data_IF_919800815416
#
_entry.id   IF_919800815416
#
_cell.length_a   1.000
_cell.length_b   1.000
_cell.length_c   1.000
_cell.angle_alpha   90.00
_cell.angle_beta   90.00
_cell.angle_gamma   90.00
#
_symmetry.space_group_name_H-M   'P 1'
#
loop_
_entity.id
_entity.type
_entity.pdbx_description
1 polymer ?
#
# COMPACT_ATOMS: atom_id res chain seq x y z
N UNK A 1 -20.25 -14.20 -0.33
CA UNK A 1 -19.30 -14.17 1.37
C UNK A 1 -19.73 -14.35 2.33
N UNK A 2 -20.86 -12.95 2.66
CA UNK A 2 -21.32 -13.81 3.92
C UNK A 2 -22.11 -14.84 4.10
N UNK A 3 -22.78 -14.94 3.62
CA UNK A 3 -23.44 -16.74 3.03
C UNK A 3 -22.67 -17.77 3.35
N UNK A 4 -21.24 -17.47 2.73
CA UNK A 4 -20.27 -19.00 2.89
C UNK A 4 -19.84 -18.80 4.55
N UNK A 5 -19.02 -17.79 4.97
CA UNK A 5 -18.78 -17.46 6.16
C UNK A 5 -20.34 -17.88 6.86
N UNK A 6 -21.06 -17.74 6.99
CA UNK A 6 -22.37 -17.73 7.90
C UNK A 6 -22.18 -19.32 8.02
N UNK A 7 -22.53 -19.95 6.93
CA UNK A 7 -22.66 -21.42 6.37
C UNK A 7 -21.60 -22.65 7.08
N UNK A 8 -20.06 -21.43 7.01
CA UNK A 8 -19.08 -22.50 7.92
C UNK A 8 -19.39 -22.44 9.26
N UNK A 9 -19.06 -21.03 9.87
CA UNK A 9 -19.32 -20.97 11.13
C UNK A 9 -20.61 -21.45 11.66
N UNK A 10 -21.57 -21.58 11.00
CA UNK A 10 -23.12 -22.35 11.54
C UNK A 10 -22.43 -23.53 11.49
N UNK A 11 -21.95 -24.46 10.43
CA UNK A 11 -21.07 -25.94 10.55
C UNK A 11 -20.62 -26.03 11.39
N UNK A 12 -19.74 -25.32 12.12
CA UNK A 12 -18.46 -25.33 13.30
C UNK A 12 -19.28 -25.17 14.30
N UNK A 13 -20.16 -24.46 14.35
CA UNK A 13 -21.00 -24.19 15.92
C UNK A 13 -21.75 -25.49 16.03
N UNK A 14 -22.25 -26.46 14.67
CA UNK A 14 -23.11 -27.32 14.89
C UNK A 14 -24.91 -26.65 15.00
N UNK A 15 -24.70 -25.56 14.46
CA UNK A 15 -26.02 -25.32 14.18
C UNK A 15 -26.67 -25.91 13.19
N UNK A 16 -25.94 -26.40 11.99
CA UNK A 16 -26.48 -27.14 11.13
C UNK A 16 -26.04 -28.62 11.08
N UNK A 17 -26.11 -29.63 12.15
CA UNK A 17 -26.18 -30.58 12.24
C UNK A 17 -27.19 -31.25 12.00
N UNK A 18 -27.50 -31.74 10.89
CA UNK A 18 -28.28 -33.25 10.00
C UNK A 18 -29.12 -33.72 10.78
N UNK A 19 -30.11 -33.23 11.52
CA UNK A 19 -31.54 -33.40 12.65
C UNK A 19 -32.75 -32.38 12.38
N UNK A 20 -33.38 -32.68 11.08
CA UNK A 20 -34.49 -32.25 10.92
C UNK A 20 -34.76 -31.59 9.66
N UNK A 21 -34.97 -31.60 8.66
CA UNK A 21 -35.48 -31.00 7.60
C UNK A 21 -36.08 -31.92 7.03
N UNK A 22 -37.67 -31.87 7.54
CA UNK A 22 -38.81 -32.38 6.36
C UNK A 22 -39.54 -32.19 5.22
N UNK A 23 -38.01 -31.84 4.03
CA UNK A 23 -38.40 -31.36 2.79
C UNK A 23 -37.22 -32.48 2.00
N UNK A 24 -37.60 -33.63 1.98
CA UNK A 24 -37.48 -34.29 0.68
C UNK A 24 -36.24 -33.63 0.08
N UNK A 25 -35.19 -33.98 0.02
CA UNK A 25 -33.86 -34.10 -0.59
C UNK A 25 -33.12 -34.76 0.21
N UNK A 26 -33.42 -36.17 -0.12
CA UNK A 26 -32.31 -37.06 0.40
C UNK A 26 -31.74 -37.78 -0.96
N UNK A 27 -30.41 -36.78 -1.27
CA UNK A 27 -29.32 -37.16 -2.25
C UNK A 27 -28.22 -36.42 -1.43
N UNK A 28 -27.69 -36.44 -0.15
CA UNK A 28 -26.48 -35.65 -0.13
C UNK A 28 -25.84 -35.98 1.60
N UNK A 29 -26.16 -37.15 1.53
CA UNK A 29 -26.01 -37.88 3.12
C UNK A 29 -23.98 -38.34 2.86
N UNK A 30 -23.41 -37.48 2.69
CA UNK A 30 -22.50 -37.47 3.05
C UNK A 30 -21.85 -36.16 3.53
N UNK A 31 -22.01 -35.57 4.89
CA UNK A 31 -21.68 -34.47 4.85
C UNK A 31 -20.00 -34.92 5.42
N UNK A 32 -18.97 -34.89 4.32
CA UNK A 32 -17.49 -34.55 4.74
C UNK A 32 -17.18 -33.26 5.17
N UNK A 33 -16.70 -33.19 6.65
CA UNK A 33 -16.15 -32.36 7.12
C UNK A 33 -15.34 -31.80 6.57
N UNK A 34 -15.40 -30.22 5.90
CA UNK A 34 -14.59 -29.39 5.52
C UNK A 34 -13.28 -29.88 5.70
N UNK A 35 -12.39 -30.41 4.15
CA UNK A 35 -11.04 -30.88 5.12
C UNK A 35 -10.17 -29.38 5.44
N UNK A 36 -9.23 -29.42 6.04
CA UNK A 36 -8.35 -28.25 6.54
C UNK A 36 -7.89 -27.76 5.27
N UNK A 37 -7.76 -28.01 3.87
CA UNK A 37 -7.42 -27.51 3.30
C UNK A 37 -8.72 -26.21 2.69
N UNK A 38 -9.74 -26.70 2.50
CA UNK A 38 -11.19 -25.85 2.27
C UNK A 38 -11.26 -25.24 3.51
N UNK A 39 -10.82 -25.04 5.06
CA UNK A 39 -11.14 -24.46 5.78
C UNK A 39 -9.87 -22.94 5.19
N UNK A 40 -8.81 -23.56 5.44
CA UNK A 40 -7.52 -22.40 4.76
C UNK A 40 -7.91 -21.47 3.70
N UNK A 41 -8.92 -22.39 2.31
CA UNK A 41 -8.94 -21.51 1.39
C UNK A 41 -10.11 -21.03 1.09
N UNK A 42 -11.29 -21.16 2.40
CA UNK A 42 -12.42 -20.05 2.45
C UNK A 42 -11.33 -19.16 3.61
N UNK A 43 -11.03 -19.67 4.10
CA UNK A 43 -10.29 -18.54 5.20
C UNK A 43 -9.80 -16.75 4.34
N UNK A 44 -8.89 -17.42 2.92
CA UNK A 44 -8.49 -16.84 2.03
C UNK A 44 -9.09 -15.90 1.13
N UNK A 45 -9.71 -16.52 1.22
CA UNK A 45 -11.13 -16.21 0.13
C UNK A 45 -11.59 -15.01 0.82
N UNK A 46 -12.37 -15.51 1.96
CA UNK A 46 -13.13 -14.30 3.36
C UNK A 46 -11.54 -13.11 3.19
N UNK A 47 -10.46 -13.55 3.53
CA UNK A 47 -9.23 -11.98 3.58
C UNK A 47 -9.13 -11.37 2.86
N UNK A 48 -9.18 -11.78 1.24
CA UNK A 48 -9.38 -11.33 0.10
C UNK A 48 -10.02 -10.52 0.00
N UNK A 49 -11.39 -10.90 0.15
CA UNK A 49 -12.72 -9.93 0.37
C UNK A 49 -12.93 -8.78 1.04
N UNK A 50 -11.94 -8.93 2.28
CA UNK A 50 -12.13 -7.68 3.33
C UNK A 50 -11.06 -6.91 2.78
N UNK A 51 -10.12 -7.07 2.24
CA UNK A 51 -8.75 -6.43 1.56
C UNK A 51 -9.39 -5.88 0.36
N UNK A 52 -10.57 -6.11 -0.33
CA UNK A 52 -10.70 -5.48 -1.21
C UNK A 52 -11.64 -4.51 -1.31
N UNK A 53 -12.78 -5.03 -0.27
CA UNK A 53 -13.64 -3.72 0.23
C UNK A 53 -12.94 -2.92 1.09
N UNK A 54 -11.97 -3.39 1.88
CA UNK A 54 -11.05 -2.10 2.35
C UNK A 54 -10.88 -1.14 1.92
N UNK A 55 -9.74 -1.21 0.65
CA UNK A 55 -8.96 -0.93 -0.15
C UNK A 55 -9.69 -0.26 -0.73
N UNK A 56 -10.69 -0.74 -1.82
CA UNK A 56 -11.88 0.05 -2.84
C UNK A 56 -12.27 1.05 -2.29
N UNK A 57 -13.33 0.39 -0.57
CA UNK A 57 -13.59 1.98 0.06
C UNK A 57 -13.22 2.77 0.32
N UNK A 58 -11.51 2.95 0.66
CA UNK A 58 -10.49 3.93 1.04
C UNK A 58 -11.04 4.75 0.34
N UNK A 59 -10.08 4.08 -1.69
CA UNK A 59 -9.95 4.53 -2.64
C UNK A 59 -11.10 5.34 -3.08
N UNK A 60 -12.05 5.16 -2.95
CA UNK A 60 -13.57 5.79 -3.25
C UNK A 60 -14.27 6.88 -2.65
N UNK A 61 -13.63 6.94 -1.09
CA UNK A 61 -14.56 7.57 -0.44
C UNK A 61 -15.48 7.22 0.21
N UNK A 62 -15.97 5.55 -0.21
CA UNK A 62 -17.12 5.13 0.22
C UNK A 62 -17.06 4.46 1.57
N UNK A 63 -18.09 4.05 2.10
CA UNK A 63 -18.23 3.29 3.70
C UNK A 63 -17.50 1.80 2.95
N UNK A 64 -17.01 0.84 4.04
CA UNK A 64 -17.02 -0.22 4.19
C UNK A 64 -18.11 -0.66 4.00
N UNK A 65 -18.25 -2.29 3.38
CA UNK A 65 -19.47 -3.10 3.19
C UNK A 65 -19.40 -4.29 4.50
N UNK A 66 -18.24 -4.74 4.62
CA UNK A 66 -18.44 -5.55 5.39
C UNK A 66 -17.50 -5.09 6.79
N UNK A 67 -18.28 -5.59 7.43
CA UNK A 67 -18.20 -4.26 9.16
C UNK A 67 -17.22 -5.32 9.94
N UNK A 68 -17.18 -4.42 10.85
CA UNK A 68 -15.73 -4.57 12.10
C UNK A 68 -16.00 -5.82 12.60
N UNK A 69 -17.35 -6.34 12.67
CA UNK A 69 -17.51 -7.24 14.03
C UNK A 69 -17.57 -8.87 13.19
N UNK A 70 -17.67 -8.61 11.31
CA UNK A 70 -18.14 -9.28 10.63
C UNK A 70 -15.94 -10.08 10.57
N UNK A 71 -15.28 -9.11 10.94
CA UNK A 71 -13.58 -9.41 10.26
C UNK A 71 -13.01 -9.49 11.37
N UNK A 72 -13.17 -10.12 12.69
CA UNK A 72 -13.05 -10.98 13.54
C UNK A 72 -12.80 -11.89 13.07
N UNK A 73 -11.34 -12.76 12.69
CA UNK A 73 -11.51 -14.06 12.40
C UNK A 73 -10.82 -15.25 14.11
N UNK A 74 -11.70 -15.65 14.51
CA UNK A 74 -11.05 -16.95 14.81
C UNK A 74 -9.79 -17.56 14.83
N UNK A 75 -8.31 -17.34 15.12
CA UNK A 75 -7.52 -17.50 14.13
C UNK A 75 -7.16 -19.00 14.27
N UNK A 76 -7.77 -19.34 12.78
CA UNK A 76 -7.10 -20.90 12.93
C UNK A 76 -5.50 -20.18 11.67
N UNK A 77 -4.95 -19.88 12.51
CA UNK A 77 -3.55 -19.91 12.00
C UNK A 77 -3.00 -21.10 12.33
N UNK A 78 -2.45 -22.07 11.68
CA UNK A 78 -1.93 -23.28 12.10
C UNK A 78 -1.22 -23.41 13.76
N UNK A 79 -1.77 -24.41 14.79
CA UNK A 79 -1.56 -24.71 15.71
C UNK A 79 -0.55 -24.34 16.67
N UNK A 80 -0.11 -22.65 17.48
CA UNK A 80 0.81 -22.66 18.66
C UNK A 80 0.00 -23.18 19.71
N UNK A 81 0.23 -23.68 21.03
CA UNK A 81 -0.92 -24.00 22.15
C UNK A 81 -0.61 -23.42 23.25
N UNK A 82 -0.84 -22.05 23.01
CA UNK A 82 -1.07 -21.01 24.30
C UNK A 82 -1.69 -19.74 24.35
N UNK A 83 -3.55 -20.14 24.29
CA UNK A 83 -4.58 -19.57 24.09
C UNK A 83 -4.78 -19.66 25.98
N UNK A 84 -3.66 -18.98 26.20
CA UNK A 84 -4.56 -18.92 27.89
C UNK A 84 -5.52 -17.64 27.99
N UNK A 85 -6.61 -18.06 29.02
CA UNK A 85 -7.56 -16.84 28.98
C UNK A 85 -7.37 -15.60 29.15
N UNK A 86 -7.46 -14.40 28.44
CA UNK A 86 -7.30 -12.74 29.42
C UNK A 86 -8.77 -12.60 28.96
N UNK A 87 -9.64 -12.95 30.47
CA UNK A 87 -11.07 -12.10 30.64
C UNK A 87 -10.76 -10.63 30.27
N UNK A 88 -11.06 -10.44 29.45
CA UNK A 88 -11.39 -8.75 29.18
C UNK A 88 -12.44 -8.12 28.84
N UNK A 89 -13.37 -7.55 29.45
CA UNK A 89 -14.96 -7.19 28.82
C UNK A 89 -14.47 -6.26 27.61
N UNK A 90 -15.71 -7.38 26.75
CA UNK A 90 -15.33 -6.78 25.45
C UNK A 90 -16.44 -5.54 25.66
N UNK A 91 -16.67 -4.55 25.07
CA UNK A 91 -17.40 -3.26 24.71
C UNK A 91 -17.20 -3.61 22.43
N UNK A 92 -18.00 -3.54 21.97
CA UNK A 92 -18.41 -2.94 20.68
C UNK A 92 -17.82 -1.67 20.14
N UNK A 93 -17.19 -0.91 21.04
CA UNK A 93 -17.40 0.04 20.47
C UNK A 93 -15.69 0.33 20.54
N UNK A 94 -14.98 -0.75 21.36
CA UNK A 94 -13.41 -0.73 21.36
C UNK A 94 -13.16 -1.86 20.19
N UNK A 95 -13.70 -2.61 19.39
CA UNK A 95 -13.37 -3.15 18.02
C UNK A 95 -13.29 -2.85 16.87
N UNK A 96 -12.53 -1.37 16.92
CA UNK A 96 -12.01 -0.76 15.61
C UNK A 96 -10.94 -1.57 15.54
N UNK A 97 -10.59 -1.96 14.06
CA UNK A 97 -9.30 -2.99 14.29
C UNK A 97 -8.04 -1.98 14.47
N UNK A 98 -7.51 -2.50 15.86
CA UNK A 98 -6.42 -2.19 16.20
C UNK A 98 -5.47 -3.03 16.97
N UNK A 99 -4.19 -3.13 16.40
CA UNK A 99 -3.14 -3.74 16.90
C UNK A 99 -3.15 -5.37 18.07
N UNK A 100 -3.79 -5.17 18.69
CA UNK A 100 -3.83 -6.38 19.12
C UNK A 100 -3.94 -7.61 18.92
N UNK A 101 -4.78 -7.75 17.91
CA UNK A 101 -4.93 -8.91 16.99
C UNK A 101 -3.97 -9.40 16.02
N UNK A 102 -3.16 -8.06 15.38
CA UNK A 102 -2.15 -8.63 14.44
C UNK A 102 -0.75 -8.08 14.69
N UNK A 103 -0.45 -7.42 15.66
CA UNK A 103 0.79 -6.87 16.38
C UNK A 103 1.33 -7.80 17.32
N UNK A 104 1.64 -9.22 17.19
CA UNK A 104 2.15 -10.11 17.99
C UNK A 104 3.36 -9.26 18.44
N UNK A 105 3.95 -9.34 19.40
CA UNK A 105 5.21 -8.43 19.91
C UNK A 105 6.35 -9.47 19.22
N UNK A 106 6.95 -9.20 18.18
CA UNK A 106 8.08 -10.10 17.33
C UNK A 106 9.15 -9.75 18.20
N UNK A 107 9.41 -10.95 19.23
CA UNK A 107 10.23 -10.85 20.15
C UNK A 107 11.75 -11.31 19.06
N UNK A 108 11.78 -11.46 17.95
CA UNK A 108 12.52 -11.52 17.11
C UNK A 108 13.13 -10.17 16.74
N UNK A 109 14.22 -9.97 16.48
CA UNK A 109 15.10 -8.40 15.88
C UNK A 109 14.27 -7.83 14.64
N UNK A 110 14.55 -6.74 14.25
CA UNK A 110 14.02 -6.01 13.51
C UNK A 110 14.65 -6.27 11.89
N UNK A 111 14.13 -7.20 11.36
CA UNK A 111 14.62 -8.03 9.92
C UNK A 111 15.13 -6.96 9.43
N UNK A 112 16.10 -7.29 8.21
CA UNK A 112 17.32 -6.48 7.72
C UNK A 112 17.72 -7.46 6.61
N UNK A 113 18.05 -6.71 5.05
CA UNK A 113 18.23 -7.32 4.19
C UNK A 113 19.74 -7.21 3.69
N UNK A 114 20.40 -7.80 3.37
CA UNK A 114 20.67 -9.56 3.19
C UNK A 114 20.14 -10.44 4.42
N UNK A 115 18.81 -11.29 3.69
CA UNK A 115 18.29 -12.33 4.40
C UNK A 115 18.01 -13.16 3.81
N UNK A 116 17.84 -14.81 4.57
CA UNK A 116 17.17 -15.71 3.61
C UNK A 116 16.16 -15.35 2.96
N UNK A 117 15.80 -15.70 1.62
CA UNK A 117 14.67 -16.10 0.45
C UNK A 117 13.49 -16.07 2.16
N UNK A 118 13.29 -17.01 2.30
CA UNK A 118 12.43 -17.76 3.42
C UNK A 118 11.82 -16.55 4.60
N UNK A 119 13.09 -15.73 4.70
CA UNK A 119 13.21 -15.15 5.66
C UNK A 119 12.25 -13.42 4.74
N UNK A 120 12.56 -13.05 4.20
CA UNK A 120 12.31 -12.18 3.38
C UNK A 120 10.62 -12.06 2.67
N UNK A 121 10.56 -13.30 2.60
CA UNK A 121 8.98 -14.08 2.18
C UNK A 121 8.20 -13.70 3.11
N UNK A 122 8.33 -14.26 4.10
CA UNK A 122 7.93 -14.23 5.53
C UNK A 122 7.64 -12.84 5.82
N UNK A 123 8.82 -11.45 5.63
CA UNK A 123 8.62 -10.18 6.14
C UNK A 123 7.59 -9.82 5.28
N UNK A 124 7.84 -10.09 4.00
CA UNK A 124 6.62 -9.18 2.90
C UNK A 124 5.50 -9.47 3.31
N UNK A 125 5.27 -11.07 3.57
CA UNK A 125 4.22 -11.50 3.55
C UNK A 125 3.37 -11.26 4.97
N UNK A 126 3.64 -10.84 5.84
CA UNK A 126 3.00 -10.31 7.47
C UNK A 126 3.53 -8.72 7.64
N UNK A 127 3.61 -8.24 6.07
CA UNK A 127 3.10 -6.77 5.90
C UNK A 127 2.37 -6.43 5.47
N UNK A 128 1.59 -7.33 4.38
CA UNK A 128 1.07 -7.25 3.95
C UNK A 128 -0.96 -6.53 4.80
N UNK A 129 -1.00 -7.31 5.43
CA UNK A 129 -2.14 -6.86 6.42
C UNK A 129 -1.99 -5.60 7.01
N UNK A 130 -1.11 -5.15 7.25
CA UNK A 130 -0.66 -3.80 7.81
C UNK A 130 -0.98 -2.64 6.67
N UNK A 131 -0.89 -2.60 5.64
CA UNK A 131 -1.23 -1.52 4.57
C UNK A 131 -3.14 -1.60 4.55
N UNK A 132 -3.41 -2.96 4.79
CA UNK A 132 -4.79 -3.11 4.67
C UNK A 132 -5.56 -2.78 6.04
N UNK A 133 -4.45 -2.66 7.43
CA UNK A 133 -5.40 -2.02 8.35
C UNK A 133 -5.36 -0.14 8.13
N UNK A 134 -4.18 -0.03 7.57
CA UNK A 134 -4.55 1.27 7.46
C UNK A 134 -5.17 1.88 6.37
N UNK A 135 -5.10 1.03 5.43
CA UNK A 135 -6.60 1.47 4.75
C UNK A 135 -8.26 1.73 5.32
N UNK A 136 -7.94 1.00 6.25
CA UNK A 136 -9.12 0.76 7.17
C UNK A 136 -9.49 1.63 7.89
N UNK A 137 -8.19 2.35 8.58
CA UNK A 137 -8.26 3.32 9.36
C UNK A 137 -8.50 5.28 8.65
N UNK A 138 -8.28 4.81 7.39
CA UNK A 138 -8.26 5.61 6.07
C UNK A 138 -9.94 5.72 5.86
N UNK A 139 -10.61 4.54 5.98
CA UNK A 139 -12.13 5.01 5.29
C UNK A 139 -12.87 4.80 6.73
N UNK A 140 -12.25 4.62 8.17
CA UNK A 140 -12.91 4.98 9.67
C UNK A 140 -13.25 6.72 9.62
N UNK A 141 -11.69 6.95 8.96
CA UNK A 141 -11.87 8.57 9.19
C UNK A 141 -12.78 9.40 8.40
N UNK A 142 -12.70 8.81 7.03
CA UNK A 142 -13.84 9.44 5.79
C UNK A 142 -15.02 9.07 6.46
N UNK A 143 -15.62 8.28 7.06
CA UNK A 143 -16.83 8.24 7.26
C UNK A 143 -16.93 8.68 8.74
N UNK A 144 -16.10 9.35 9.30
CA UNK A 144 -16.27 10.24 11.05
C UNK A 144 -16.21 10.91 10.86
N UNK A 145 -15.89 12.20 9.74
CA UNK A 145 -15.62 12.90 8.95
C UNK A 145 -16.97 13.73 8.03
N UNK A 146 -17.79 12.52 7.27
CA UNK A 146 -19.15 12.77 6.69
C UNK A 146 -20.06 12.55 7.25
N UNK A 147 -19.76 12.25 8.75
CA UNK A 147 -20.73 12.08 9.85
C UNK A 147 -20.91 13.40 10.65
N UNK A 148 -21.45 13.40 11.55
CA UNK A 148 -21.60 14.63 12.51
C UNK A 148 -21.03 14.37 13.68
N UNK A 149 -20.27 13.38 13.69
CA UNK A 149 -18.64 13.39 14.61
C UNK A 149 -17.81 14.11 14.90
N UNK A 150 -17.91 14.94 15.87
CA UNK A 150 -17.01 15.88 16.43
C UNK A 150 -15.92 15.73 17.26
N UNK A 151 -14.62 16.79 17.82
CA UNK A 151 -14.14 16.16 18.77
C UNK A 151 -13.50 14.58 19.15
N UNK A 152 -13.64 13.86 19.91
CA UNK A 152 -12.66 13.04 20.85
C UNK A 152 -12.89 11.51 20.08
N UNK A 153 -13.79 11.29 18.77
CA UNK A 153 -14.16 10.22 17.98
C UNK A 153 -13.17 10.34 16.76
N UNK A 154 -12.86 11.96 16.41
CA UNK A 154 -11.96 11.71 15.35
C UNK A 154 -10.78 11.96 15.87
N UNK A 155 -10.23 12.37 16.85
CA UNK A 155 -9.16 12.52 17.75
C UNK A 155 -8.89 10.73 17.84
N UNK A 156 -9.70 9.56 18.48
CA UNK A 156 -9.68 8.81 18.61
C UNK A 156 -9.05 7.62 17.30
N UNK A 157 -9.40 8.12 15.67
CA UNK A 157 -9.50 7.40 14.73
C UNK A 157 -8.06 8.16 14.70
N UNK A 158 -7.60 9.05 14.61
CA UNK A 158 -6.36 9.60 13.78
C UNK A 158 -5.10 8.83 14.68
N UNK A 159 -5.66 8.70 16.02
CA UNK A 159 -4.26 8.39 16.92
C UNK A 159 -4.28 7.12 16.91
N UNK A 160 -5.29 6.25 16.58
CA UNK A 160 -5.37 5.33 16.00
C UNK A 160 -4.16 4.78 14.51
N UNK A 161 -4.62 5.18 13.71
CA UNK A 161 -4.12 5.42 12.06
C UNK A 161 -2.90 5.55 12.11
N UNK A 162 -2.88 6.84 13.09
CA UNK A 162 -0.76 7.16 13.51
C UNK A 162 -0.08 6.09 13.96
N UNK A 163 -0.41 5.57 15.33
CA UNK A 163 0.07 4.32 15.46
C UNK A 163 0.22 2.72 14.79
N UNK A 164 -0.84 2.76 13.85
CA UNK A 164 -0.44 1.48 12.67
C UNK A 164 1.02 2.52 11.76
N UNK A 165 0.41 3.33 11.41
CA UNK A 165 1.62 4.20 10.53
C UNK A 165 3.13 4.05 11.20
N UNK A 166 3.11 4.45 12.46
CA UNK A 166 4.86 4.07 13.72
C UNK A 166 5.01 2.18 13.58
N UNK A 167 3.66 1.62 13.75
CA UNK A 167 3.99 0.05 13.87
C UNK A 167 4.92 -0.41 12.38
N UNK A 168 4.11 0.45 11.13
CA UNK A 168 5.09 0.12 10.08
C UNK A 168 6.62 0.39 9.89
N UNK A 169 6.92 1.83 10.36
CA UNK A 169 7.81 2.28 10.59
C UNK A 169 9.20 1.82 11.11
N UNK A 170 8.51 1.11 12.10
CA UNK A 170 9.72 0.68 13.45
C UNK A 170 9.32 -1.08 12.99
N UNK A 171 8.34 -1.44 12.46
CA UNK A 171 8.43 -3.51 12.32
C UNK A 171 9.44 -3.15 11.10
N UNK A 172 9.28 -2.86 9.83
CA UNK A 172 9.20 -2.90 8.69
C UNK A 172 10.19 -1.89 7.86
N UNK A 173 10.07 -0.92 8.49
CA UNK A 173 10.99 0.17 7.78
C UNK A 173 12.42 0.36 6.84
N UNK A 174 13.06 -0.72 8.17
CA UNK A 174 14.43 -0.75 7.88
C UNK A 174 14.74 -1.84 6.99
N UNK A 175 13.66 -2.91 6.70
CA UNK A 175 13.74 -3.70 5.93
C UNK A 175 13.00 -3.60 4.37
N UNK A 176 11.77 -2.93 4.35
CA UNK A 176 11.97 -2.36 3.24
C UNK A 176 12.46 -1.20 2.32
N UNK A 177 13.29 -0.85 3.49
CA UNK A 177 14.45 0.68 2.93
C UNK A 177 15.43 -0.01 2.27
N UNK A 178 16.26 -0.94 3.08
CA UNK A 178 17.48 -1.86 2.33
C UNK A 178 17.02 -2.41 1.01
N UNK A 179 15.83 -3.25 1.10
CA UNK A 179 14.94 -3.82 -0.07
C UNK A 179 15.30 -2.90 -1.70
N UNK A 180 14.92 -1.67 -1.18
CA UNK A 180 14.70 -0.33 -2.30
C UNK A 180 16.25 -0.17 -2.69
N UNK A 181 17.24 -0.23 -1.72
CA UNK A 181 18.59 0.52 -2.07
C UNK A 181 19.19 -0.84 -2.49
N UNK A 182 19.22 -2.24 -2.35
CA UNK A 182 19.84 -3.05 -2.49
C UNK A 182 19.07 -3.54 -3.61
N UNK A 183 17.71 -3.06 -4.70
CA UNK A 183 17.14 -3.89 -5.20
C UNK A 183 17.34 -4.84 -6.16
N UNK A 184 18.65 -4.96 -7.05
CA UNK A 184 19.02 -5.70 -8.09
C UNK A 184 19.67 -7.00 -7.40
N UNK A 185 19.77 -7.01 -6.20
CA UNK A 185 20.47 -8.15 -5.49
C UNK A 185 18.97 -9.25 -4.97
N UNK A 186 17.72 -7.88 -4.77
CA UNK A 186 16.48 -9.40 -4.38
C UNK A 186 15.98 -10.03 -5.30
N UNK A 187 15.61 -11.58 -5.01
CA UNK A 187 14.92 -12.24 -6.07
C UNK A 187 13.50 -11.57 -6.50
N UNK A 188 13.10 -11.93 -7.68
CA UNK A 188 12.29 -11.46 -8.58
C UNK A 188 10.58 -11.40 -7.92
N UNK A 189 10.56 -12.44 -6.95
CA UNK A 189 8.89 -12.73 -6.43
C UNK A 189 9.13 -12.24 -5.39
N UNK A 190 10.08 -11.40 -4.80
CA UNK A 190 10.01 -10.15 -3.70
C UNK A 190 10.01 -8.99 -4.07
N UNK A 191 10.48 -8.90 -5.38
CA UNK A 191 10.66 -7.65 -5.81
C UNK A 191 9.17 -7.03 -6.45
N UNK A 192 8.57 -7.95 -6.58
CA UNK A 192 6.94 -7.60 -7.46
C UNK A 192 6.15 -7.64 -6.23
N UNK A 193 6.06 -8.01 -4.95
CA UNK A 193 5.49 -8.44 -3.96
C UNK A 193 5.81 -7.36 -3.41
N UNK A 194 7.20 -6.92 -3.19
CA UNK A 194 7.08 -5.40 -1.98
C UNK A 194 7.29 -4.33 -2.58
N UNK A 195 7.09 -4.42 -4.09
CA UNK A 195 6.53 -2.93 -4.56
C UNK A 195 5.39 -3.09 -3.81
N UNK A 196 4.43 -3.65 -4.65
CA UNK A 196 3.00 -3.35 -3.95
C UNK A 196 2.47 -3.29 -2.52
N UNK A 197 3.25 -3.72 -1.81
CA UNK A 197 2.90 -3.47 -0.45
C UNK A 197 3.57 -2.35 -0.14
N UNK A 198 4.78 -1.59 -0.19
CA UNK A 198 5.39 -0.74 0.04
C UNK A 198 4.32 0.66 -0.62
N UNK A 199 4.17 0.75 -1.79
CA UNK A 199 3.24 1.61 -2.91
C UNK A 199 1.80 1.86 -2.41
N UNK A 200 1.10 0.64 -1.64
CA UNK A 200 -0.27 0.83 -1.43
C UNK A 200 -0.34 1.42 -0.15
N UNK A 201 0.66 1.30 0.94
CA UNK A 201 1.00 1.31 2.10
C UNK A 201 1.48 2.97 2.34
N UNK A 202 1.89 3.08 1.26
CA UNK A 202 2.54 4.90 1.23
C UNK A 202 1.50 5.75 0.53
N UNK A 203 0.51 5.07 -0.25
CA UNK A 203 -0.63 5.49 -0.86
C UNK A 203 -1.94 6.09 0.60
N UNK A 204 -2.25 4.89 1.56
CA UNK A 204 -3.03 5.22 2.13
C UNK A 204 -2.31 6.15 3.35
N UNK A 205 -1.09 6.21 3.57
CA UNK A 205 -0.77 7.30 4.10
C UNK A 205 -0.62 8.85 3.84
N UNK A 206 -1.09 8.55 2.32
CA UNK A 206 -0.98 10.25 1.81
C UNK A 206 -2.31 10.04 2.08
N UNK A 207 -3.23 9.39 1.70
CA UNK A 207 -4.66 9.75 2.18
C UNK A 207 -5.03 9.89 3.38
N UNK A 208 -4.82 9.27 4.36
CA UNK A 208 -4.38 9.89 5.95
C UNK A 208 -4.05 11.45 6.17
N UNK A 209 -3.28 11.39 5.61
CA UNK A 209 -2.33 13.18 5.46
C UNK A 209 -3.21 14.53 5.26
N UNK A 210 -4.12 14.04 3.61
CA UNK A 210 -5.23 14.99 3.43
C UNK A 210 -6.41 14.94 3.91
N UNK A 211 -6.87 13.25 5.07
CA UNK A 211 -7.98 14.13 5.75
C UNK A 211 -7.50 14.17 7.21
N UNK A 212 -6.20 14.34 7.77
CA UNK A 212 -5.88 14.82 8.43
C UNK A 212 -5.71 16.42 8.02
N UNK A 213 -5.25 17.17 7.57
CA UNK A 213 -5.51 18.09 6.78
C UNK A 213 -6.82 18.88 6.44
N UNK A 214 -7.75 17.93 5.83
CA UNK A 214 -9.22 18.60 6.26
C UNK A 214 -9.34 18.68 7.44
N UNK A 215 -9.74 17.62 8.44
CA UNK A 215 -9.79 17.68 10.24
C UNK A 215 -9.68 19.02 10.67
N UNK A 216 -8.07 19.22 10.39
CA UNK A 216 -7.64 20.47 10.90
C UNK A 216 -8.07 21.76 10.29
N UNK A 217 -8.40 21.75 9.08
CA UNK A 217 -8.70 23.54 8.84
C UNK A 217 -10.20 23.50 9.34
N UNK A 218 -10.78 22.33 8.90
CA UNK A 218 -12.27 22.42 9.41
C UNK A 218 -12.86 22.56 10.97
N UNK A 219 -11.51 21.85 11.66
CA UNK A 219 -11.99 22.05 13.17
C UNK A 219 -12.85 21.03 13.87
N UNK A 220 -12.61 19.94 12.88
CA UNK A 220 -13.37 18.31 13.35
C UNK A 220 -12.79 17.81 14.68
N UNK A 221 -11.97 18.23 14.68
CA UNK A 221 -10.94 17.21 15.63
C UNK A 221 -11.01 18.06 17.23
N UNK A 222 -10.31 17.86 18.15
CA UNK A 222 -9.97 18.88 19.37
C UNK A 222 -8.99 19.89 19.15
N UNK A 223 -9.28 20.83 19.78
CA UNK A 223 -8.14 22.03 18.89
C UNK A 223 -6.80 21.95 20.03
N UNK A 224 -6.64 21.16 21.48
CA UNK A 224 -5.22 21.10 21.90
C UNK A 224 -4.40 19.89 21.05
N UNK A 225 -5.32 18.88 20.45
CA UNK A 225 -4.88 17.50 19.59
C UNK A 225 -4.00 18.16 18.07
N UNK A 226 -5.08 19.27 17.28
CA UNK A 226 -4.81 20.23 16.39
C UNK A 226 -3.50 20.71 16.32
N UNK A 227 -3.86 21.54 17.89
CA UNK A 227 -2.03 22.44 17.97
C UNK A 227 -1.03 21.45 18.47
N UNK A 228 -1.33 20.40 18.60
CA UNK A 228 -0.09 19.43 19.06
C UNK A 228 0.50 18.77 17.71
N UNK A 229 -0.28 18.46 16.84
CA UNK A 229 -0.09 18.21 15.58
C UNK A 229 0.38 18.60 14.52
N UNK A 230 0.12 20.30 14.74
CA UNK A 230 0.59 21.43 13.67
C UNK A 230 1.75 21.76 14.08
N UNK A 231 2.47 21.84 15.25
CA UNK A 231 3.56 22.15 16.06
C UNK A 231 4.95 21.33 15.54
N UNK A 232 4.38 19.18 15.38
CA UNK A 232 5.23 18.61 15.27
C UNK A 232 5.11 18.42 13.66
N UNK A 233 4.15 19.05 12.68
CA UNK A 233 4.37 19.26 11.78
C UNK A 233 4.02 18.16 10.97
N UNK A 234 2.71 16.81 11.42
CA UNK A 234 2.61 15.48 11.24
C UNK A 234 2.19 15.54 9.61
N UNK A 235 1.61 15.91 9.06
CA UNK A 235 1.14 16.80 7.75
C UNK A 235 2.19 16.43 6.92
N UNK A 236 2.89 17.46 7.20
CA UNK A 236 4.18 17.78 6.28
C UNK A 236 5.06 16.35 6.29
N UNK A 237 5.48 16.13 7.19
CA UNK A 237 6.39 14.72 7.80
C UNK A 237 5.80 13.50 6.74
N UNK A 238 4.05 13.34 7.33
CA UNK A 238 3.66 12.51 6.70
C UNK A 238 3.83 12.21 5.06
N UNK A 239 3.25 13.32 4.94
CA UNK A 239 3.44 13.58 2.83
C UNK A 239 5.30 13.55 2.82
N UNK A 240 6.02 14.37 3.14
CA UNK A 240 7.03 13.67 2.72
C UNK A 240 8.05 12.68 2.54
N UNK A 241 7.67 11.94 3.89
CA UNK A 241 8.21 11.06 4.11
C UNK A 241 7.76 9.85 2.96
N UNK A 242 6.69 9.81 3.16
CA UNK A 242 6.12 8.84 1.85
C UNK A 242 6.34 9.26 0.31
N UNK A 243 6.39 10.59 0.07
CA UNK A 243 7.00 11.08 -1.10
C UNK A 243 7.86 10.52 -1.86
N UNK A 244 9.29 10.88 -1.35
CA UNK A 244 9.74 9.67 -0.31
C UNK A 244 10.01 9.20 -0.53
N UNK A 245 9.72 7.87 0.14
CA UNK A 245 10.03 6.52 -0.18
C UNK A 245 9.28 6.25 -1.78
N UNK A 246 8.09 6.99 -1.96
CA UNK A 246 7.58 5.94 -3.23
C UNK A 246 8.52 6.69 -4.60
N UNK A 247 8.90 7.93 -4.37
CA UNK A 247 9.96 8.11 -5.71
C UNK A 247 11.27 7.20 -5.48
N UNK A 248 11.55 6.55 -4.26
CA UNK A 248 12.21 5.63 -4.63
C UNK A 248 12.41 4.41 -5.27
N UNK A 249 11.13 3.88 -4.72
CA UNK A 249 10.14 2.90 -5.05
C UNK A 249 10.11 2.89 -6.72
N UNK A 250 9.49 3.99 -7.34
CA UNK A 250 9.04 4.51 -8.37
C UNK A 250 10.99 4.55 -9.25
N UNK A 251 11.64 5.03 -8.72
CA UNK A 251 13.06 4.58 -9.10
C UNK A 251 13.56 3.12 -10.20
N UNK A 252 13.70 1.93 -8.54
CA UNK A 252 13.84 0.89 -8.57
C UNK A 252 12.68 0.27 -9.60
N UNK A 253 11.42 0.58 -9.62
CA UNK A 253 10.63 -0.41 -10.38
C UNK A 253 10.26 -0.14 -11.61
N UNK A 254 10.53 1.21 -12.57
CA UNK A 254 10.56 1.16 -13.58
C UNK A 254 12.00 1.05 -14.49
N UNK A 255 12.61 0.34 -13.89
CA UNK A 255 14.01 -0.29 -14.80
C UNK A 255 13.88 -1.81 -15.18
N UNK A 256 13.94 -1.95 -16.78
CA UNK A 256 13.87 -2.95 -17.22
C UNK A 256 15.53 -3.61 -17.05
N UNK A 257 15.49 -5.19 -16.27
CA UNK A 257 15.79 -5.51 -15.99
C UNK A 257 17.72 -5.24 -17.01
N UNK A 258 18.68 -5.52 -16.22
CA UNK A 258 19.92 -5.48 -17.26
C UNK A 258 20.46 -7.08 -17.02
N UNK A 259 19.92 -7.72 -18.24
CA UNK A 259 20.42 -9.02 -17.90
C UNK A 259 19.84 -10.38 -18.76
N UNK A 260 18.84 -9.81 -19.41
CA UNK A 260 18.04 -10.38 -20.14
C UNK A 260 18.73 -10.19 -21.77
N UNK A 261 19.59 -10.90 -21.78
CA UNK A 261 20.57 -11.85 -22.76
C UNK A 261 19.51 -12.59 -23.48
N UNK A 262 18.82 -12.50 -24.72
CA UNK A 262 17.72 -13.55 -25.48
C UNK A 262 18.48 -15.19 -25.23
N UNK A 263 18.12 -15.72 -24.29
CA UNK A 263 18.69 -17.39 -24.40
C UNK A 263 19.43 -17.74 -22.60
N UNK A 264 19.19 -16.94 -21.75
CA UNK A 264 19.52 -17.36 -20.06
C UNK A 264 18.22 -17.71 -19.70
N UNK A 265 17.21 -19.08 -20.01
CA UNK A 265 16.99 -19.62 -19.14
C UNK A 265 15.56 -19.43 -18.21
N UNK A 266 15.19 -18.00 -18.30
CA UNK A 266 13.89 -18.04 -17.52
C UNK A 266 12.55 -17.65 -18.70
N UNK A 267 12.31 -18.88 -19.51
CA UNK A 267 11.58 -18.44 -19.91
C UNK A 267 10.06 -17.96 -19.66
N UNK A 268 9.83 -18.91 -18.50
CA UNK A 268 8.68 -18.76 -17.56
C UNK A 268 8.18 -17.80 -16.79
N UNK A 269 8.85 -16.14 -16.86
CA UNK A 269 8.39 -15.24 -16.48
C UNK A 269 7.39 -14.48 -16.81
N UNK A 270 6.13 -14.11 -16.51
CA UNK A 270 4.85 -13.25 -17.39
C UNK A 270 5.64 -12.06 -17.77
N UNK A 271 5.37 -11.26 -18.64
CA UNK A 271 5.71 -10.42 -19.44
C UNK A 271 5.75 -9.14 -18.37
N UNK A 272 5.19 -8.85 -17.49
CA UNK A 272 5.09 -7.67 -16.70
C UNK A 272 5.87 -7.77 -15.60
N UNK A 273 6.64 -8.77 -15.30
CA UNK A 273 7.44 -9.39 -13.84
C UNK A 273 8.89 -8.78 -15.28
N UNK A 274 9.11 -8.74 -16.43
CA UNK A 274 10.33 -8.49 -16.99
C UNK A 274 10.21 -7.12 -17.53
N UNK A 275 9.28 -6.77 -17.64
CA UNK A 275 9.63 -4.80 -17.88
C UNK A 275 8.93 -3.79 -16.94
N UNK A 276 9.06 -4.68 -15.83
CA UNK A 276 9.11 -3.92 -14.57
C UNK A 276 8.22 -4.48 -13.64
N UNK A 277 8.86 -4.23 -12.52
CA UNK A 277 7.48 -5.12 -11.00
C UNK A 277 6.36 -3.98 -10.91
N UNK A 278 6.62 -3.06 -10.86
CA UNK A 278 5.35 -2.30 -11.45
C UNK A 278 4.45 -2.36 -11.64
N UNK A 279 4.90 -3.09 -13.15
CA UNK A 279 3.18 -3.78 -14.20
C UNK A 279 2.84 -5.16 -13.41
N UNK A 280 3.14 -5.87 -12.44
CA UNK A 280 2.33 -6.83 -11.64
C UNK A 280 1.57 -6.66 -10.98
N UNK A 281 0.95 -5.61 -10.37
CA UNK A 281 -0.13 -5.01 -9.50
C UNK A 281 -1.64 -5.33 -10.50
N UNK A 282 -2.38 -6.06 -9.83
CA UNK A 282 -3.38 -6.32 -10.79
C UNK A 282 -4.64 -5.02 -10.34
N UNK A 283 -4.50 -4.12 -9.73
CA UNK A 283 -4.58 -3.11 -9.31
C UNK A 283 -4.20 -1.87 -9.48
N UNK A 284 -3.76 -1.40 -10.58
CA UNK A 284 -2.64 -0.39 -11.24
C UNK A 284 -3.06 0.92 -10.42
N UNK A 285 -4.85 1.40 -10.48
CA UNK A 285 -5.14 2.39 -10.19
C UNK A 285 -4.52 2.66 -8.72
N UNK A 286 -3.99 2.12 -7.66
CA UNK A 286 -3.75 2.05 -6.46
C UNK A 286 -2.36 2.85 -6.79
N UNK A 287 -1.36 2.41 -7.69
CA UNK A 287 0.29 2.87 -8.05
C UNK A 287 -0.18 3.97 -8.59
N UNK A 288 -1.11 4.50 -9.43
CA UNK A 288 -1.23 5.55 -10.26
C UNK A 288 -1.64 6.85 -9.28
N UNK A 289 -2.63 6.80 -8.58
CA UNK A 289 -2.51 7.52 -7.55
C UNK A 289 -1.47 7.41 -6.19
N UNK A 290 -0.90 6.46 -6.05
CA UNK A 290 0.28 6.56 -5.15
C UNK A 290 1.49 8.04 -5.98
N UNK A 291 1.63 7.41 -7.16
CA UNK A 291 3.24 8.12 -7.88
C UNK A 291 2.17 9.26 -8.21
N UNK A 292 1.10 9.56 -8.66
CA UNK A 292 1.01 11.27 -8.74
C UNK A 292 0.22 11.76 -7.61
N UNK A 293 0.19 11.51 -6.58
CA UNK A 293 0.13 12.57 -5.40
C UNK A 293 1.78 12.83 -4.83
N UNK A 294 2.29 11.58 -5.29
CA UNK A 294 3.57 12.25 -4.69
C UNK A 294 4.81 12.57 -5.66
N UNK A 295 4.63 12.97 -6.80
CA UNK A 295 4.85 13.61 -7.77
C UNK A 295 4.27 15.16 -7.66
N UNK A 296 3.48 15.36 -7.72
CA UNK A 296 2.45 16.92 -7.23
C UNK A 296 3.17 17.19 -5.79
N UNK A 297 2.75 16.54 -4.78
CA UNK A 297 3.64 17.06 -3.90
C UNK A 297 5.13 17.37 -3.85
N UNK A 298 6.12 16.44 -5.11
CA UNK A 298 7.47 16.84 -5.04
C UNK A 298 7.26 17.86 -5.99
N UNK A 299 6.52 18.17 -6.61
CA UNK A 299 6.62 19.29 -8.10
C UNK A 299 6.42 20.97 -7.35
N UNK A 300 5.40 20.39 -6.34
CA UNK A 300 4.78 21.92 -5.33
C UNK A 300 5.83 22.12 -4.63
N UNK A 301 7.06 21.34 -4.02
CA UNK A 301 7.87 21.58 -2.99
C UNK A 301 8.98 22.08 -3.88
N UNK A 302 8.93 22.06 -5.41
CA UNK A 302 9.81 22.54 -6.39
C UNK A 302 9.83 24.06 -6.46
N UNK A 303 8.26 24.09 -6.99
CA UNK A 303 7.65 25.87 -7.02
C UNK A 303 7.76 26.48 -6.31
N UNK A 304 7.90 26.26 -4.80
CA UNK A 304 7.52 26.54 -3.40
C UNK A 304 9.58 27.41 -3.45
N UNK A 305 10.32 26.10 -3.57
CA UNK A 305 11.68 26.77 -2.95
C UNK A 305 12.14 28.02 -4.51
N UNK A 306 11.76 26.96 -5.65
CA UNK A 306 12.34 28.11 -6.86
C UNK A 306 11.62 29.65 -7.06
N UNK A 307 10.10 29.42 -6.60
CA UNK A 307 9.41 30.99 -7.09
C UNK A 307 8.77 31.82 -5.76
N UNK A 308 8.88 31.03 -4.51
CA UNK A 308 9.34 32.10 -3.26
C UNK A 308 10.33 32.34 -2.74
N UNK A 309 10.96 30.70 -2.60
CA UNK A 309 12.55 31.23 -1.75
C UNK A 309 13.55 31.26 -2.50
N UNK A 310 13.07 32.06 -4.04
CA UNK A 310 14.11 32.29 -5.36
C UNK A 310 15.74 31.12 -5.27
N UNK A 311 15.44 30.06 -4.57
CA UNK A 311 16.66 28.64 -4.64
C UNK A 311 17.02 28.80 -6.11
N UNK A 312 18.25 28.37 -6.58
CA UNK A 312 18.66 28.45 -7.93
C UNK A 312 18.37 26.96 -8.20
N UNK A 313 17.99 26.64 -9.24
CA UNK A 313 18.04 25.42 -10.10
C UNK A 313 18.69 24.26 -10.17
N UNK A 314 19.93 24.33 -9.50
CA UNK A 314 21.08 24.04 -9.28
C UNK A 314 20.93 23.92 -7.98
N UNK A 315 20.53 23.90 -7.48
CA UNK A 315 20.53 23.86 -5.46
C UNK A 315 20.16 22.06 -5.54
N UNK A 316 21.39 21.51 -4.88
CA UNK A 316 20.94 20.02 -4.60
C UNK A 316 19.87 19.56 -4.07
N UNK A 317 19.34 20.56 -3.11
CA UNK A 317 18.09 20.09 -2.57
C UNK A 317 16.80 20.08 -3.98
N UNK A 318 16.76 20.94 -4.89
CA UNK A 318 15.73 21.36 -5.65
C UNK A 318 16.18 20.67 -6.78
N UNK A 319 17.38 20.41 -6.89
CA UNK A 319 17.66 19.43 -8.20
C UNK A 319 17.37 17.96 -7.43
N UNK A 320 17.36 17.37 -6.74
CA UNK A 320 17.30 15.88 -6.05
C UNK A 320 15.17 16.13 -5.88
N UNK A 321 14.60 17.33 -5.15
CA UNK A 321 12.94 17.33 -5.81
C UNK A 321 13.06 16.95 -6.93
N UNK A 322 13.61 17.74 -7.85
CA UNK A 322 13.41 17.30 -9.68
C UNK A 322 13.31 16.16 -10.09
N UNK A 323 14.51 15.41 -9.66
CA UNK A 323 14.69 14.13 -9.79
C UNK A 323 13.92 13.71 -9.74
N UNK A 324 13.02 13.48 -7.88
CA UNK A 324 12.31 12.31 -7.61
C UNK A 324 11.03 12.59 -7.98
N UNK A 325 10.55 13.92 -8.64
CA UNK A 325 8.81 14.20 -8.93
C UNK A 325 9.39 13.28 -10.75
N UNK A 326 10.52 13.42 -11.01
CA UNK A 326 10.96 12.70 -12.81
C UNK A 326 11.06 11.18 -12.48
N UNK A 327 11.22 10.85 -11.63
CA UNK A 327 11.37 9.32 -11.05
C UNK A 327 9.73 8.84 -10.76
N UNK A 328 9.20 9.13 -9.92
CA UNK A 328 7.72 8.97 -10.25
C UNK A 328 6.53 9.79 -11.56
N UNK A 329 6.68 10.47 -12.71
CA UNK A 329 6.72 10.85 -13.41
C UNK A 329 6.66 9.68 -14.54
N UNK A 330 8.01 8.97 -14.25
CA UNK A 330 8.70 7.64 -15.02
C UNK A 330 7.83 6.55 -15.09
N UNK A 331 7.80 6.51 -13.56
CA UNK A 331 6.35 5.17 -13.02
C UNK A 331 5.15 5.13 -13.79
N UNK A 332 4.67 6.00 -13.94
CA UNK A 332 3.26 6.49 -14.34
C UNK A 332 3.48 6.33 -15.84
N UNK A 333 3.95 6.54 -16.93
CA UNK A 333 4.65 6.63 -17.84
C UNK A 333 4.91 4.77 -18.56
N UNK A 334 5.51 4.00 -17.50
CA UNK A 334 5.32 2.82 -17.55
C UNK A 334 3.70 2.30 -17.03
N UNK A 335 3.50 2.73 -15.89
CA UNK A 335 1.85 2.05 -15.76
C UNK A 335 1.30 2.27 -17.53
N UNK A 336 0.84 3.56 -17.99
CA UNK A 336 0.71 4.14 -19.14
C UNK A 336 0.37 2.75 -20.28
N UNK A 337 1.13 1.58 -19.89
CA UNK A 337 1.39 0.55 -20.67
C UNK A 337 -0.24 -0.06 -20.76
N UNK A 338 -0.56 0.11 -19.15
CA UNK A 338 -1.96 -0.78 -18.51
C UNK A 338 -3.05 0.44 -18.80
N UNK A 339 -2.59 1.49 -18.94
CA UNK A 339 -4.22 2.46 -18.30
C UNK A 339 -3.57 3.89 -18.98
N UNK A 340 -4.47 4.05 -19.97
CA UNK A 340 -4.43 5.65 -20.44
C UNK A 340 -4.51 6.78 -19.51
N UNK A 341 -5.53 6.75 -18.52
CA UNK A 341 -5.20 7.07 -17.15
C UNK A 341 -3.74 7.67 -17.00
N UNK A 342 -3.27 6.10 -16.58
CA UNK A 342 -1.57 6.53 -16.01
C UNK A 342 -0.64 7.73 -17.63
N UNK A 343 -1.10 7.03 -18.38
CA UNK A 343 -0.35 8.03 -19.52
C UNK A 343 -0.88 9.62 -19.24
N UNK A 344 -1.72 9.53 -19.28
CA UNK A 344 -2.50 11.30 -19.72
C UNK A 344 -1.67 11.90 -18.26
N UNK A 345 -1.94 11.44 -16.79
CA UNK A 345 -1.35 12.12 -15.64
C UNK A 345 0.81 12.11 -16.30
N UNK A 346 1.05 11.01 -16.30
CA UNK A 346 2.55 11.26 -16.88
C UNK A 346 3.05 12.23 -18.02
N UNK A 347 2.25 12.61 -18.92
CA UNK A 347 1.99 13.41 -19.74
C UNK A 347 2.17 14.98 -19.43
N UNK A 348 1.02 15.02 -18.47
CA UNK A 348 0.54 16.36 -17.85
C UNK A 348 2.02 17.21 -16.83
N UNK A 349 2.30 15.99 -15.82
CA UNK A 349 3.32 16.23 -15.21
C UNK A 349 4.86 16.29 -15.72
N UNK A 350 4.86 15.84 -17.03
CA UNK A 350 6.34 15.98 -17.83
C UNK A 350 6.38 17.19 -18.59
N UNK A 351 5.00 17.94 -18.41
CA UNK A 351 4.85 19.15 -18.89
C UNK A 351 5.33 20.11 -18.21
N UNK A 352 4.69 19.75 -16.77
CA UNK A 352 4.72 20.81 -15.10
C UNK A 352 5.97 20.67 -15.35
N UNK A 353 6.75 19.74 -15.00
CA UNK A 353 8.45 19.26 -14.36
C UNK A 353 9.14 20.28 -15.38
N UNK A 354 9.11 20.46 -16.91
CA UNK A 354 9.67 20.94 -18.01
C UNK A 354 10.13 22.20 -17.75
N UNK A 355 9.76 23.02 -16.86
CA UNK A 355 10.79 24.54 -16.74
C UNK A 355 11.73 24.26 -15.63
N UNK A 356 11.59 23.38 -14.66
CA UNK A 356 12.99 23.17 -13.75
C UNK A 356 13.61 21.99 -14.05
N UNK A 357 13.37 21.51 -15.37
CA UNK A 357 14.43 20.25 -16.15
C UNK A 357 15.57 21.51 -16.32
N UNK A 358 16.64 20.86 -16.13
CA UNK A 358 18.45 21.46 -16.47
C UNK A 358 18.83 20.87 -17.82
N UNK A 359 18.87 21.72 -18.91
CA UNK A 359 19.11 21.18 -19.88
C UNK A 359 20.43 20.20 -19.85
N UNK A 360 20.19 19.53 -19.67
CA UNK A 360 21.42 17.99 -20.17
C UNK A 360 22.21 18.66 -21.30
N UNK A 361 23.36 18.95 -20.85
CA UNK A 361 24.40 19.60 -22.17
C UNK A 361 24.59 18.40 -23.25
N UNK A 362 23.93 18.36 -24.18
CA UNK A 362 23.54 16.94 -24.98
C UNK A 362 25.51 16.88 -25.67
N UNK A 363 25.91 15.57 -24.96
CA UNK A 363 27.11 15.30 -25.80
C UNK A 363 26.91 15.64 -27.12
N UNK A 364 27.52 15.67 -27.86
CA UNK A 364 26.94 15.67 -29.10
C UNK A 364 28.05 14.44 -29.52
N UNK A 365 27.01 13.58 -30.07
CA UNK A 365 27.05 12.61 -31.43
C UNK A 365 27.43 13.46 -32.42
N UNK A 366 28.28 12.83 -33.43
CA UNK A 366 29.46 13.23 -34.52
C UNK A 366 27.72 13.10 -35.49
N UNK A 367 27.76 14.09 -36.05
CA UNK A 367 26.88 14.38 -37.60
C UNK A 367 27.40 13.11 -38.35
N UNK A 368 27.10 11.92 -38.93
CA UNK A 368 27.72 10.94 -40.19
C UNK A 368 27.37 12.18 -41.19
N UNK A 369 28.10 12.65 -41.77
CA UNK A 369 28.16 12.75 -42.84
C UNK A 369 27.70 12.16 -44.01
N UNK A 370 26.38 12.56 -44.77
CA UNK A 370 25.38 11.79 -45.83
C UNK A 370 26.50 11.81 -46.92
N UNK A 371 26.76 10.86 -48.07
CA UNK A 371 27.90 11.07 -49.31
C UNK A 371 26.60 10.89 -50.23
N UNK A 372 26.74 11.99 -50.97
CA UNK A 372 25.91 12.24 -52.16
C UNK A 372 25.84 11.09 -52.90
N UNK A 373 25.07 10.34 -53.35
CA UNK A 373 25.10 9.50 -54.48
C UNK A 373 24.84 10.17 -56.07
N UNK A 374 26.33 10.30 -56.70
CA UNK A 374 26.29 11.08 -57.67
C UNK A 374 25.98 9.86 -58.91
N UNK A 375 25.08 10.13 -59.93
CA UNK A 375 24.73 9.75 -61.46
C UNK A 375 24.14 8.06 -61.11
#
# INVERSE_FOLDING_TARGET
>A
MHALKFQYEARETGVLDASGSSLGLEKATSAESLSEEDKGTIGLVYWMTVMFDTVSSSMNGRPVVVSDEECHHDPTYPDHPEHESYNIEYRPQDARWWAELFVRENKEGVLRWPCSYDAASKGVVTAAPIKVILFRHVSYLQNTVRSRYRGEPVEKVISNAMAVYKHWNVSYGAFFRDLVEQYDSVPTLIQSWFVCVVAHFHCAALLLADLIELVDENKLGLDYSTQVRQAANVVVSLRRDSAAILSDLARVSTRPRAGDVPGTGISDLHFAVVEGSILTEPWTMILIRAFTKAAILLLTEVEENVRHEHAPLETPGVMNLVRRCEDCTKALWCLGKKSDMARNIASILSSALGPYMIPTTMSHMPISSVEPVMV
#
